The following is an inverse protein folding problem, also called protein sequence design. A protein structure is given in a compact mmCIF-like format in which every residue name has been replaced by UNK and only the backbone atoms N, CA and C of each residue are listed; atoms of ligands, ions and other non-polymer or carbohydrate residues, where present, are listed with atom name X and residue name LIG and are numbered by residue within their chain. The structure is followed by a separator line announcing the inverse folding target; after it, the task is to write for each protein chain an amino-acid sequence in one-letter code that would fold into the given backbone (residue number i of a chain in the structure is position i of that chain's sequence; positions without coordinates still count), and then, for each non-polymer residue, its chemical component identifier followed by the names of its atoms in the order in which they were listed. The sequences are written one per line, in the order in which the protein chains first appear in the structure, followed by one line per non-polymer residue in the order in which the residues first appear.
data_IF_247808156172
#
_entry.id   IF_247808156172
#
_cell.length_a   1.000
_cell.length_b   1.000
_cell.length_c   1.000
_cell.angle_alpha   90.00
_cell.angle_beta   90.00
_cell.angle_gamma   90.00
#
_symmetry.space_group_name_H-M   'P 1'
#
loop_
_entity.id
_entity.type
_entity.pdbx_description
1 polymer ?
#
# COMPACT_ATOMS: atom_id res chain seq x y z
N UNK A 1 -33.14 -27.20 -43.09
CA UNK A 1 -31.66 -28.05 -42.19
C UNK A 1 -30.95 -26.86 -41.78
N UNK A 2 -31.07 -26.54 -40.32
CA UNK A 2 -30.31 -25.34 -39.47
C UNK A 2 -29.28 -26.06 -39.64
N UNK A 3 -27.94 -24.98 -39.70
CA UNK A 3 -26.79 -25.02 -38.95
C UNK A 3 -26.32 -25.38 -37.78
N UNK A 4 -25.45 -25.88 -37.27
CA UNK A 4 -25.19 -25.81 -35.38
C UNK A 4 -24.77 -24.59 -35.25
N UNK A 5 -25.40 -24.24 -33.78
CA UNK A 5 -24.54 -23.33 -33.56
C UNK A 5 -23.25 -23.35 -33.01
N UNK A 6 -22.29 -21.88 -33.41
CA UNK A 6 -20.51 -22.09 -32.68
C UNK A 6 -20.61 -22.24 -31.84
N UNK A 7 -19.64 -23.07 -30.98
CA UNK A 7 -19.45 -22.94 -29.55
C UNK A 7 -18.73 -21.46 -29.24
N UNK A 8 -19.12 -21.76 -27.97
CA UNK A 8 -18.39 -20.01 -27.69
C UNK A 8 -16.86 -20.26 -27.27
N UNK A 9 -16.25 -19.70 -27.95
CA UNK A 9 -14.54 -19.55 -27.21
C UNK A 9 -14.46 -19.40 -25.79
N UNK A 10 -14.17 -20.18 -25.38
CA UNK A 10 -13.51 -20.28 -23.77
C UNK A 10 -12.60 -19.03 -23.34
N UNK A 11 -13.01 -18.77 -21.86
CA UNK A 11 -12.28 -17.67 -21.53
C UNK A 11 -10.81 -17.57 -22.09
N UNK A 12 -10.42 -16.63 -22.80
CA UNK A 12 -9.26 -16.39 -22.89
C UNK A 12 -9.12 -14.84 -21.81
N UNK A 13 -8.15 -15.69 -20.81
CA UNK A 13 -7.59 -14.10 -19.73
C UNK A 13 -6.70 -13.57 -19.81
N UNK A 14 -6.65 -12.70 -21.38
CA UNK A 14 -5.95 -11.05 -21.64
C UNK A 14 -5.80 -10.29 -19.65
N UNK A 15 -4.90 -10.27 -19.45
CA UNK A 15 -4.20 -9.50 -18.17
C UNK A 15 -4.22 -8.36 -18.81
N UNK A 16 -4.72 -7.09 -18.43
CA UNK A 16 -5.53 -6.18 -19.25
C UNK A 16 -4.39 -5.49 -17.61
N UNK A 17 -2.93 -4.76 -18.03
CA UNK A 17 -2.70 -4.04 -17.51
C UNK A 17 -3.08 -2.58 -16.46
N UNK A 18 -3.46 -2.74 -15.22
CA UNK A 18 -4.27 -2.02 -14.45
C UNK A 18 -3.25 -1.14 -14.00
N UNK A 19 -3.40 0.26 -14.08
CA UNK A 19 -2.77 1.59 -13.26
C UNK A 19 -2.78 1.07 -11.57
N UNK A 20 -2.24 1.46 -11.06
CA UNK A 20 -2.53 0.83 -9.44
C UNK A 20 -2.82 2.85 -8.68
N UNK A 21 -3.25 3.73 -9.35
CA UNK A 21 -3.65 5.42 -9.24
C UNK A 21 -5.02 5.44 -9.38
N UNK A 22 -5.54 4.62 -10.27
CA UNK A 22 -7.08 4.79 -10.56
C UNK A 22 -8.24 3.99 -9.46
N UNK A 23 -7.51 2.67 -8.83
CA UNK A 23 -8.25 1.50 -8.26
C UNK A 23 -8.68 2.74 -7.11
N UNK A 24 -8.59 3.64 -6.49
CA UNK A 24 -8.46 4.45 -5.10
C UNK A 24 -9.87 5.41 -4.90
N UNK A 25 -10.84 5.05 -5.94
CA UNK A 25 -11.80 5.86 -6.40
C UNK A 25 -13.55 5.44 -6.31
N UNK A 26 -13.26 4.29 -5.67
CA UNK A 26 -14.31 3.32 -5.30
C UNK A 26 -15.13 3.10 -4.14
N UNK A 27 -15.07 4.39 -2.76
CA UNK A 27 -15.55 4.18 -1.59
C UNK A 27 -17.07 4.31 -1.61
N UNK A 28 -17.78 2.99 -2.34
CA UNK A 28 -19.54 2.46 -2.62
C UNK A 28 -19.45 1.87 -1.31
N UNK A 29 -20.22 2.40 -0.19
CA UNK A 29 -21.07 1.83 1.03
C UNK A 29 -22.11 0.96 0.51
N UNK A 30 -21.38 -0.38 0.39
CA UNK A 30 -22.52 -1.39 0.77
C UNK A 30 -23.36 -2.17 1.25
N UNK A 31 -24.79 -2.51 1.44
CA UNK A 31 -25.38 -2.86 2.56
C UNK A 31 -24.80 -4.23 3.29
N UNK A 32 -25.59 -5.00 4.37
CA UNK A 32 -25.24 -5.84 4.84
C UNK A 32 -25.34 -7.23 3.88
N UNK A 33 -24.95 -8.34 3.70
CA UNK A 33 -25.33 -9.18 2.90
C UNK A 33 -24.58 -10.19 3.89
N UNK A 34 -25.79 -11.55 4.19
CA UNK A 34 -25.63 -12.84 4.76
C UNK A 34 -24.93 -13.73 3.81
N UNK A 35 -24.06 -14.28 4.17
CA UNK A 35 -23.04 -15.45 4.19
C UNK A 35 -22.87 -16.57 4.64
N UNK A 36 -22.63 -17.91 4.33
CA UNK A 36 -22.87 -18.75 5.49
C UNK A 36 -21.34 -19.12 5.28
N UNK A 37 -20.75 -19.45 6.72
CA UNK A 37 -19.20 -19.85 6.69
C UNK A 37 -19.31 -21.09 5.98
N UNK A 38 -18.32 -21.62 5.36
CA UNK A 38 -18.22 -22.67 4.44
C UNK A 38 -17.21 -24.06 5.12
N UNK A 39 -16.91 -25.24 4.65
CA UNK A 39 -16.72 -26.16 5.61
C UNK A 39 -14.33 -25.12 5.67
N UNK A 40 -14.58 -25.97 7.08
CA UNK A 40 -12.86 -25.31 7.51
C UNK A 40 -13.23 -23.69 7.75
N UNK A 41 -14.26 -23.09 8.08
CA UNK A 41 -13.76 -22.15 8.57
C UNK A 41 -14.10 -20.80 7.65
N UNK A 42 -14.27 -21.13 6.19
CA UNK A 42 -13.92 -20.12 4.57
C UNK A 42 -15.38 -19.09 4.61
N UNK A 43 -15.00 -18.10 5.25
CA UNK A 43 -16.19 -17.10 4.36
C UNK A 43 -15.81 -16.54 2.89
N UNK A 44 -16.67 -16.22 2.02
CA UNK A 44 -16.81 -15.97 0.66
C UNK A 44 -17.32 -14.63 0.56
N UNK A 45 -16.07 -13.68 -0.01
CA UNK A 45 -16.93 -12.27 0.21
C UNK A 45 -17.25 -12.15 -1.48
N UNK A 46 -18.64 -12.04 -1.24
CA UNK A 46 -19.25 -11.65 -2.58
C UNK A 46 -18.54 -10.47 -3.32
N UNK A 47 -18.72 -10.75 -5.37
CA UNK A 47 -17.54 -10.10 -5.91
C UNK A 47 -18.18 -8.57 -5.99
N UNK A 48 -18.96 -7.97 -5.67
CA UNK A 48 -19.67 -6.73 -5.15
C UNK A 48 -18.82 -6.14 -4.43
N UNK A 49 -18.83 -6.78 -3.04
CA UNK A 49 -17.99 -6.22 -1.96
C UNK A 49 -16.59 -6.00 -2.27
N UNK A 50 -15.90 -6.96 -3.03
CA UNK A 50 -14.57 -7.57 -3.18
C UNK A 50 -14.21 -5.90 -4.05
N UNK A 51 -15.29 -6.04 -5.17
CA UNK A 51 -14.87 -4.56 -6.10
C UNK A 51 -14.87 -3.41 -5.29
N UNK A 52 -16.06 -2.95 -4.46
CA UNK A 52 -16.16 -1.98 -3.69
C UNK A 52 -15.11 -1.74 -2.78
N UNK A 53 -13.96 -2.46 -1.80
CA UNK A 53 -13.24 -2.98 -1.09
C UNK A 53 -11.60 -2.89 -1.72
N UNK A 54 -11.74 -3.05 -3.44
CA UNK A 54 -10.93 -2.89 -4.32
C UNK A 54 -9.86 -4.28 -4.26
N UNK A 55 -10.24 -5.20 -4.03
CA UNK A 55 -9.34 -6.27 -3.60
C UNK A 55 -9.66 -7.52 -4.74
N UNK A 56 -7.93 -8.23 -4.99
CA UNK A 56 -8.07 -9.06 -5.70
C UNK A 56 -7.86 -10.07 -5.53
N UNK A 57 -8.09 -11.66 -5.93
CA UNK A 57 -7.75 -12.97 -5.58
C UNK A 57 -6.63 -12.76 -5.43
N UNK A 58 -5.70 -13.44 -4.42
CA UNK A 58 -4.82 -13.65 -3.77
C UNK A 58 -4.02 -12.70 -2.85
N UNK A 59 -4.76 -11.06 -2.91
CA UNK A 59 -4.63 -10.07 -2.07
C UNK A 59 -4.30 -10.61 -0.25
N UNK A 60 -3.81 -9.96 0.29
CA UNK A 60 -4.15 -10.50 1.33
C UNK A 60 -5.15 -9.24 2.29
N UNK A 61 -6.00 -9.72 3.39
CA UNK A 61 -6.97 -9.00 4.05
C UNK A 61 -6.24 -9.42 5.42
N UNK A 62 -6.42 -7.87 6.17
CA UNK A 62 -6.64 -8.18 7.79
C UNK A 62 -7.71 -7.93 8.41
N UNK A 63 -7.47 -8.94 9.53
CA UNK A 63 -9.09 -9.03 9.81
C UNK A 63 -8.75 -9.11 11.16
N UNK A 64 -9.72 -8.17 11.51
CA UNK A 64 -10.05 -7.79 13.09
C UNK A 64 -11.48 -7.95 13.74
N UNK A 65 -11.21 -8.61 14.71
CA UNK A 65 -12.61 -9.11 15.76
C UNK A 65 -12.33 -7.85 16.56
N UNK A 66 -13.42 -7.05 17.41
CA UNK A 66 -13.94 -5.86 18.06
C UNK A 66 -15.40 -6.48 18.44
N UNK A 67 -15.79 -6.45 19.89
CA UNK A 67 -17.10 -6.52 19.96
C UNK A 67 -17.88 -7.79 19.56
N UNK A 68 -17.35 -8.55 18.88
CA UNK A 68 -17.99 -9.84 18.22
C UNK A 68 -18.34 -9.50 16.83
N UNK A 69 -17.69 -8.48 16.69
CA UNK A 69 -17.57 -7.92 15.15
C UNK A 69 -16.18 -8.76 14.32
N UNK A 70 -16.22 -9.30 12.87
CA UNK A 70 -15.55 -9.77 12.14
C UNK A 70 -14.81 -8.23 11.44
N UNK A 71 -14.16 -7.54 11.18
CA UNK A 71 -13.85 -6.25 10.18
C UNK A 71 -13.04 -6.85 9.27
N UNK A 72 -12.63 -6.82 8.06
CA UNK A 72 -12.45 -7.09 6.96
C UNK A 72 -11.78 -5.67 6.64
N UNK A 73 -10.33 -5.43 6.33
CA UNK A 73 -9.56 -4.31 5.54
C UNK A 73 -8.55 -4.35 4.89
N UNK A 74 -8.50 -4.12 3.76
CA UNK A 74 -7.77 -3.93 2.78
C UNK A 74 -6.28 -3.41 3.27
N UNK A 75 -4.92 -4.08 3.16
CA UNK A 75 -3.85 -3.35 3.34
C UNK A 75 -3.84 -1.96 2.97
N UNK A 76 -4.09 -1.17 1.95
CA UNK A 76 -3.77 0.21 1.32
C UNK A 76 -5.16 0.47 2.02
N UNK A 77 -6.23 0.47 2.43
CA UNK A 77 -7.14 1.13 3.62
C UNK A 77 -6.79 1.49 4.71
N UNK A 78 -5.78 0.13 5.41
CA UNK A 78 -5.72 0.63 6.50
C UNK A 78 -4.20 1.23 6.47
N UNK A 79 -3.01 1.42 5.14
CA UNK A 79 -2.55 2.66 5.18
C UNK A 79 -3.16 4.08 5.09
N UNK A 80 -3.79 4.55 4.35
CA UNK A 80 -5.18 5.11 4.03
C UNK A 80 -5.54 5.92 5.75
N UNK A 81 -6.07 5.22 6.17
CA UNK A 81 -6.97 5.63 7.59
C UNK A 81 -6.18 5.79 8.68
N UNK A 82 -4.27 5.01 8.66
CA UNK A 82 -3.11 5.79 9.81
C UNK A 82 -2.69 7.01 8.99
N UNK A 83 -2.84 7.35 7.85
CA UNK A 83 -2.34 8.63 7.26
C UNK A 83 -3.20 9.54 7.38
N UNK A 84 -4.90 9.33 7.54
CA UNK A 84 -5.38 10.20 7.72
C UNK A 84 -5.79 10.48 9.21
N UNK A 85 -5.47 9.67 9.62
CA UNK A 85 -5.29 10.03 10.98
C UNK A 85 -4.44 10.51 11.88
N UNK A 86 -3.15 10.79 11.16
CA UNK A 86 -1.92 11.48 11.59
C UNK A 86 -1.35 12.91 10.21
N UNK A 87 -2.49 12.87 9.55
CA UNK A 87 -2.49 13.79 8.96
C UNK A 87 -2.64 15.19 9.53
N UNK A 88 -3.31 14.83 10.37
CA UNK A 88 -3.91 16.47 11.92
C UNK A 88 -1.89 16.59 12.47
N UNK A 89 -1.20 15.96 12.56
CA UNK A 89 -0.04 15.59 13.11
C UNK A 89 1.18 16.85 11.93
N UNK A 90 0.54 16.85 10.40
CA UNK A 90 1.71 17.09 9.63
C UNK A 90 1.08 19.11 10.18
N UNK A 91 2.51 19.21 9.84
CA UNK A 91 2.49 20.81 9.86
C UNK A 91 2.62 21.39 8.66
N UNK A 92 1.24 22.49 8.35
CA UNK A 92 0.91 22.79 7.02
C UNK A 92 2.31 23.92 6.24
N UNK A 93 2.71 22.85 4.71
CA UNK A 93 3.29 23.49 4.10
C UNK A 93 4.97 23.26 4.48
N UNK A 94 4.75 22.16 5.60
CA UNK A 94 6.31 21.41 5.53
C UNK A 94 6.18 19.66 5.62
N UNK A 95 7.42 19.55 4.03
CA UNK A 95 7.75 18.27 4.43
C UNK A 95 8.77 17.92 4.60
N UNK A 96 8.42 16.83 5.72
CA UNK A 96 9.11 16.31 7.15
C UNK A 96 10.02 15.44 6.05
N UNK A 97 9.95 15.07 5.36
CA UNK A 97 11.01 14.19 4.35
C UNK A 97 11.82 15.35 3.87
N UNK A 98 11.75 16.37 3.29
CA UNK A 98 12.43 16.95 2.99
C UNK A 98 13.41 17.70 4.04
N UNK A 99 12.81 17.83 4.86
CA UNK A 99 13.51 18.66 6.95
C UNK A 99 14.42 17.25 6.52
N UNK A 100 13.76 16.01 6.93
CA UNK A 100 14.81 15.32 7.48
C UNK A 100 16.33 14.71 6.38
N UNK A 101 15.97 14.87 5.02
CA UNK A 101 16.56 14.65 3.72
C UNK A 101 17.79 16.15 3.83
N UNK A 102 17.26 16.89 4.38
CA UNK A 102 18.26 18.38 4.64
C UNK A 102 19.04 18.03 5.50
N UNK A 103 18.31 17.78 6.86
CA UNK A 103 19.37 17.27 7.80
C UNK A 103 20.19 16.19 7.25
N UNK A 104 20.08 15.07 6.95
CA UNK A 104 20.88 14.15 6.35
C UNK A 104 21.91 14.45 5.28
N UNK A 105 21.38 15.42 4.79
CA UNK A 105 23.11 15.95 3.86
C UNK A 105 23.97 16.79 4.61
N UNK A 106 23.18 17.47 5.44
CA UNK A 106 23.75 18.22 6.30
C UNK A 106 24.94 17.13 7.31
N UNK A 107 24.69 16.73 7.91
CA UNK A 107 25.23 15.84 8.70
C UNK A 107 26.35 14.83 7.79
N UNK A 108 26.27 14.79 6.71
CA UNK A 108 26.96 14.09 5.70
C UNK A 108 28.55 14.97 5.32
N UNK A 109 27.82 16.01 5.00
CA UNK A 109 28.89 17.40 4.40
C UNK A 109 29.86 17.77 5.54
N UNK A 110 28.92 17.67 7.16
CA UNK A 110 30.18 17.47 8.22
C UNK A 110 30.88 16.43 8.41
N UNK A 111 30.60 15.61 8.61
CA UNK A 111 31.49 14.17 8.18
C UNK A 111 32.96 14.08 7.55
N UNK A 112 32.21 14.44 6.39
CA UNK A 112 32.98 14.95 5.06
C UNK A 112 34.27 15.87 5.35
N UNK A 113 33.47 17.07 5.61
CA UNK A 113 34.87 17.89 6.19
C UNK A 113 35.48 17.58 7.52
N UNK A 114 35.08 17.02 8.79
CA UNK A 114 36.00 16.32 9.48
C UNK A 114 37.06 15.20 9.21
N UNK A 115 36.70 14.13 7.90
CA UNK A 115 37.56 13.09 7.32
C UNK A 115 38.58 14.28 7.00
N UNK A 116 38.78 15.38 5.96
CA UNK A 116 39.24 16.15 5.40
C UNK A 116 40.22 16.52 6.60
N UNK A 117 39.76 17.18 7.51
CA UNK A 117 40.54 18.04 8.16
C UNK A 117 41.51 17.15 9.15
N UNK A 118 40.96 15.73 9.61
CA UNK A 118 42.02 14.68 10.01
C UNK A 118 42.98 13.84 9.39
N UNK A 119 42.64 14.20 7.93
CA UNK A 119 43.47 14.05 6.76
C UNK A 119 44.45 14.49 6.55
N UNK A 120 44.37 15.64 6.40
CA UNK A 120 45.34 16.92 6.20
C UNK A 120 46.14 17.25 7.81
N UNK A 121 45.57 16.65 8.72
CA UNK A 121 46.63 16.73 10.09
C UNK A 121 47.19 15.38 9.77
N UNK A 122 47.12 14.34 9.68
CA UNK A 122 47.25 13.40 9.50
C UNK A 122 48.81 13.33 8.64
N UNK A 123 48.89 13.94 7.28
CA UNK A 123 49.64 14.31 6.50
C UNK A 123 50.71 15.02 6.70
N UNK A 124 50.41 16.35 7.84
CA UNK A 124 51.27 17.54 8.11
C UNK A 124 51.86 16.38 9.00
N UNK A 125 51.47 15.74 10.03
CA UNK A 125 52.50 14.75 10.94
C UNK A 125 53.80 14.26 10.44
N UNK A 126 52.89 13.46 9.27
CA UNK A 126 54.23 12.95 8.64
C UNK A 126 55.44 13.14 7.38
N UNK A 127 55.28 14.49 7.64
CA UNK A 127 56.15 15.25 6.81
C UNK A 127 57.60 15.25 7.93
N UNK A 128 59.07 14.56 7.30
CA UNK A 128 60.17 14.45 8.10
C UNK A 128 60.55 15.46 8.27
#
# INVERSE_FOLDING_TARGET
MMPPPKKARGFAEEAAEFNHAQAVAGTASLGPVRTIVGEGGRLVIPAEMRKAMGVKPGDTLVLKVQDGELTAISQLVSIRKVQERLASYKTPGGSVVDEFLADRREEQRRSDERLDQLHAEGMAMKKP
#
